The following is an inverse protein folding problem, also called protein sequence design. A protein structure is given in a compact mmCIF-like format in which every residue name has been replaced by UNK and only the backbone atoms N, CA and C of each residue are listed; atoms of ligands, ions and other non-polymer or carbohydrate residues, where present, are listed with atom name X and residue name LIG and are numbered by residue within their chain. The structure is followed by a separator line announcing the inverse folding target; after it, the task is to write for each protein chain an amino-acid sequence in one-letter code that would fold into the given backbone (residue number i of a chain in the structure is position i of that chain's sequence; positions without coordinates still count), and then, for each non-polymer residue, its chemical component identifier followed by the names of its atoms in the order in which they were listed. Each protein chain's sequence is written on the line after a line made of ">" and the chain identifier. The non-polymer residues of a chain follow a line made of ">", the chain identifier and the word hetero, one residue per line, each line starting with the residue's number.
data_IF_705829149318
#
_entry.id   IF_705829149318
#
_cell.length_a   1.000
_cell.length_b   1.000
_cell.length_c   1.000
_cell.angle_alpha   90.00
_cell.angle_beta   90.00
_cell.angle_gamma   90.00
#
_symmetry.space_group_name_H-M   'P 1'
#
loop_
_entity.id
_entity.type
_entity.pdbx_description
1 polymer ?
#
# COMPACT_ATOMS: atom_id res chain seq x y z
N UNK A 1 -11.26 3.11 -17.86
CA UNK A 1 -10.08 3.81 -18.17
C UNK A 1 -8.36 3.42 -17.95
N UNK A 2 -8.65 2.58 -19.19
CA UNK A 2 -6.77 2.52 -19.59
C UNK A 2 -5.91 3.48 -19.40
N UNK A 3 -4.67 3.51 -18.26
CA UNK A 3 -3.93 4.90 -18.69
C UNK A 3 -2.79 4.34 -19.59
N UNK A 4 -2.50 4.72 -20.77
CA UNK A 4 -1.30 5.11 -21.35
C UNK A 4 -0.50 6.14 -20.57
N UNK A 5 0.49 5.20 -20.29
CA UNK A 5 1.63 5.26 -18.89
C UNK A 5 2.09 6.58 -19.73
N UNK A 6 2.72 6.51 -21.11
CA UNK A 6 3.82 7.36 -21.79
C UNK A 6 3.64 8.78 -21.76
N UNK A 7 1.95 9.06 -21.72
CA UNK A 7 1.25 10.25 -22.06
C UNK A 7 1.12 11.46 -21.40
N UNK A 8 1.48 10.86 -20.00
CA UNK A 8 0.72 12.06 -18.41
C UNK A 8 1.68 11.96 -17.47
N UNK A 9 2.70 12.59 -18.11
CA UNK A 9 3.91 13.00 -17.49
C UNK A 9 4.28 14.34 -18.03
N UNK A 10 4.18 15.55 -17.39
CA UNK A 10 4.45 16.96 -18.15
C UNK A 10 5.62 16.83 -18.43
N UNK A 11 5.63 18.20 -19.90
CA UNK A 11 7.01 17.54 -20.04
C UNK A 11 8.40 18.27 -19.84
N UNK A 12 8.25 19.16 -19.13
CA UNK A 12 8.78 19.74 -18.14
C UNK A 12 9.49 19.12 -16.77
N UNK A 13 9.41 17.63 -16.73
CA UNK A 13 9.30 16.89 -15.38
C UNK A 13 10.41 15.49 -16.01
N UNK A 14 11.51 15.91 -15.50
CA UNK A 14 12.65 14.49 -15.58
C UNK A 14 12.44 13.92 -14.34
N UNK A 15 13.01 12.75 -14.47
CA UNK A 15 13.36 11.89 -13.09
C UNK A 15 14.00 11.82 -12.06
N UNK A 16 14.75 12.81 -12.11
CA UNK A 16 15.85 13.78 -11.10
C UNK A 16 15.12 14.68 -10.66
N UNK A 17 14.19 15.89 -11.09
CA UNK A 17 13.33 16.85 -10.48
C UNK A 17 12.24 16.62 -9.45
N UNK A 18 11.94 15.91 -9.88
CA UNK A 18 10.40 15.22 -9.21
C UNK A 18 11.02 14.37 -7.75
N UNK A 19 12.51 13.95 -8.08
CA UNK A 19 12.75 13.01 -6.80
C UNK A 19 13.25 13.99 -5.54
N UNK A 20 14.10 15.23 -6.04
CA UNK A 20 14.34 15.86 -4.83
C UNK A 20 13.14 17.04 -4.29
N UNK A 21 12.74 17.50 -5.00
CA UNK A 21 11.36 18.34 -4.66
C UNK A 21 10.48 17.48 -3.50
N UNK A 22 9.93 16.43 -4.24
CA UNK A 22 9.36 15.45 -3.14
C UNK A 22 9.81 15.10 -1.95
N UNK A 23 11.27 14.71 -2.03
CA UNK A 23 11.35 13.70 -0.89
C UNK A 23 12.67 15.03 0.33
N UNK A 24 12.80 16.41 -0.15
CA UNK A 24 13.10 17.15 0.46
C UNK A 24 11.96 17.77 1.34
N UNK A 25 10.31 17.80 0.49
CA UNK A 25 9.18 18.22 0.81
C UNK A 25 8.73 17.21 2.22
N UNK A 26 9.02 15.93 1.68
CA UNK A 26 8.45 14.74 2.77
C UNK A 26 9.77 14.79 4.10
N UNK A 27 11.11 14.95 3.73
CA UNK A 27 12.47 15.06 4.95
C UNK A 27 12.00 16.12 5.74
N UNK A 28 11.87 17.77 5.02
CA UNK A 28 11.65 18.75 6.04
C UNK A 28 10.34 18.64 7.39
N UNK A 29 9.45 17.56 7.33
CA UNK A 29 8.63 17.71 7.58
C UNK A 29 8.14 16.43 8.68
N UNK A 30 8.76 15.89 9.23
CA UNK A 30 8.74 14.70 10.56
C UNK A 30 8.37 15.44 12.11
N UNK A 31 8.85 16.96 11.78
CA UNK A 31 7.58 17.55 13.27
C UNK A 31 6.72 18.41 13.07
N UNK A 32 6.14 18.93 11.91
CA UNK A 32 5.12 19.39 12.39
C UNK A 32 4.25 19.53 11.20
N UNK A 33 2.91 19.43 11.86
CA UNK A 33 1.88 20.10 11.77
C UNK A 33 0.97 20.46 10.71
N UNK A 34 2.09 20.50 8.96
CA UNK A 34 1.25 20.61 7.68
C UNK A 34 0.48 19.90 7.62
N UNK A 35 -0.76 19.92 6.92
CA UNK A 35 -1.02 18.81 6.39
C UNK A 35 -0.73 19.01 4.69
N UNK A 36 0.10 17.86 4.70
CA UNK A 36 0.27 17.36 2.85
C UNK A 36 -0.81 17.93 1.73
N UNK A 37 -0.87 18.07 1.17
CA UNK A 37 -1.64 18.26 -0.27
C UNK A 37 -1.45 17.45 -1.15
N UNK A 38 -2.24 15.97 -0.57
CA UNK A 38 -2.45 14.86 -1.36
C UNK A 38 -3.32 15.28 -3.06
N UNK A 39 -2.96 16.07 -3.54
CA UNK A 39 -3.18 16.17 -5.23
C UNK A 39 -3.46 15.02 -5.71
N UNK A 40 -4.32 14.52 -6.44
CA UNK A 40 -4.26 13.38 -7.71
C UNK A 40 -3.15 13.28 -8.67
N UNK A 41 -2.22 14.23 -8.68
CA UNK A 41 -0.55 14.31 -9.07
C UNK A 41 0.22 13.67 -8.74
N UNK A 42 0.35 14.37 -7.08
CA UNK A 42 1.22 13.70 -5.82
C UNK A 42 0.94 12.42 -5.80
N UNK A 43 -0.38 12.09 -5.65
CA UNK A 43 -0.70 10.63 -5.43
C UNK A 43 -0.13 9.69 -7.00
N UNK A 44 -0.82 10.12 -8.03
CA UNK A 44 0.16 9.13 -8.86
C UNK A 44 1.54 9.24 -9.17
N UNK A 45 2.51 10.03 -9.00
CA UNK A 45 3.55 10.38 -9.09
C UNK A 45 4.70 8.92 -7.55
N UNK A 46 3.73 9.38 -6.87
CA UNK A 46 4.42 8.59 -5.48
C UNK A 46 4.09 7.00 -5.92
N UNK A 47 2.67 6.92 -6.07
CA UNK A 47 2.50 5.60 -6.43
C UNK A 47 3.39 4.59 -7.45
N UNK A 48 3.85 5.64 -8.63
CA UNK A 48 4.66 4.94 -10.09
C UNK A 48 6.04 4.55 -9.03
N UNK A 49 6.29 5.78 -8.27
CA UNK A 49 7.68 5.37 -7.97
C UNK A 49 7.85 4.58 -6.85
N UNK A 50 6.57 4.12 -5.97
CA UNK A 50 6.40 2.65 -5.09
C UNK A 50 6.48 1.33 -6.24
N UNK A 51 5.55 1.31 -7.18
CA UNK A 51 5.31 0.21 -7.86
C UNK A 51 6.62 -0.05 -8.98
N UNK A 52 7.13 1.20 -9.16
CA UNK A 52 8.57 1.00 -10.35
C UNK A 52 9.85 0.42 -9.85
N UNK A 53 9.73 0.38 -7.96
CA UNK A 53 10.93 -0.46 -7.50
C UNK A 53 11.29 -1.69 -7.60
N UNK A 54 12.82 -1.56 -8.35
CA UNK A 54 13.62 -2.80 -8.72
C UNK A 54 13.51 -3.85 -8.26
N UNK A 55 13.18 -4.06 -6.31
CA UNK A 55 13.41 -4.83 -5.60
C UNK A 55 12.43 -4.74 -4.59
N UNK A 56 11.69 -6.18 -3.96
CA UNK A 56 11.14 -6.27 -2.68
C UNK A 56 11.03 -5.17 -1.66
N UNK A 57 12.56 -4.92 -1.22
CA UNK A 57 13.04 -4.13 -0.43
C UNK A 57 12.82 -2.75 -0.27
N UNK A 58 13.14 -2.44 -1.83
CA UNK A 58 12.81 -1.23 -2.40
C UNK A 58 11.58 -0.14 -2.52
N UNK A 59 10.58 -1.59 -2.65
CA UNK A 59 9.08 -1.51 -2.17
C UNK A 59 8.95 -0.87 -1.19
N UNK A 60 9.11 -2.21 0.01
CA UNK A 60 9.06 -2.14 1.03
C UNK A 60 9.47 -0.50 2.01
N UNK A 61 10.64 -0.51 1.91
CA UNK A 61 11.55 1.23 2.18
C UNK A 61 10.29 2.27 1.40
N UNK A 62 9.86 2.18 -0.08
CA UNK A 62 9.04 3.52 0.24
C UNK A 62 7.70 3.01 0.43
N UNK A 63 7.22 2.33 0.50
CA UNK A 63 5.47 2.28 1.04
C UNK A 63 5.63 2.60 2.64
N UNK A 64 7.15 2.48 3.49
CA UNK A 64 6.69 2.83 5.04
C UNK A 64 7.19 3.93 4.62
N UNK A 65 7.99 4.94 3.51
CA UNK A 65 8.06 6.23 3.54
C UNK A 65 6.60 6.92 2.83
N UNK A 66 6.19 6.59 2.61
CA UNK A 66 5.42 7.64 1.94
C UNK A 66 3.61 6.94 2.38
N UNK A 67 3.22 5.21 2.61
CA UNK A 67 2.25 4.88 3.23
C UNK A 67 2.71 3.94 4.43
N UNK A 68 3.01 4.84 5.31
CA UNK A 68 3.30 4.47 6.82
C UNK A 68 2.32 3.93 7.56
N UNK A 69 1.00 3.80 7.04
CA UNK A 69 -0.37 3.20 7.45
C UNK A 69 -0.95 2.15 5.86
N UNK A 70 -1.57 1.00 6.77
CA UNK A 70 -1.80 -0.07 5.37
C UNK A 70 -3.85 1.04 4.75
N UNK A 71 -3.56 2.06 4.98
CA UNK A 71 -4.97 2.87 4.39
C UNK A 71 -4.77 4.07 3.52
N UNK A 72 -5.59 5.28 2.67
CA UNK A 72 -5.75 6.21 2.52
C UNK A 72 -5.56 5.91 1.55
N UNK A 73 -5.63 7.37 0.65
CA UNK A 73 -5.96 7.45 -0.83
C UNK A 73 -4.58 7.23 -1.84
N UNK A 74 -3.35 7.30 -1.30
CA UNK A 74 -1.89 7.04 -1.59
C UNK A 74 -1.95 5.20 -1.52
N UNK A 75 -2.09 4.98 -0.20
CA UNK A 75 -2.12 3.21 -0.19
C UNK A 75 -3.14 2.39 -1.20
N UNK A 76 -4.42 3.03 -1.11
CA UNK A 76 -5.74 2.76 -2.10
C UNK A 76 -4.99 2.79 -3.61
N UNK A 77 -4.66 3.73 -4.01
CA UNK A 77 -3.98 4.11 -5.40
C UNK A 77 -2.96 2.53 -5.60
N UNK A 78 -1.60 2.61 -4.72
CA UNK A 78 -0.90 1.57 -5.22
C UNK A 78 -1.91 -0.05 -5.05
N UNK A 79 -2.47 -0.13 -4.19
CA UNK A 79 -3.33 -1.35 -3.97
C UNK A 79 -4.10 -1.45 -6.13
N UNK A 80 -4.69 -0.42 -6.20
CA UNK A 80 -5.72 -0.42 -7.35
C UNK A 80 -4.79 -0.85 -8.45
N UNK A 81 -3.21 -0.38 -8.43
CA UNK A 81 -2.50 -0.33 -9.31
C UNK A 81 -1.54 -1.70 -9.78
N UNK A 82 -1.60 -2.78 -8.46
CA UNK A 82 -1.52 -3.74 -7.76
C UNK A 82 -1.69 -4.97 -8.51
N UNK A 83 -3.34 -4.64 -8.67
CA UNK A 83 -4.46 -5.86 -8.54
C UNK A 83 -5.50 -4.90 -10.41
N UNK A 84 -4.26 -4.16 -10.93
CA UNK A 84 -4.18 -4.55 -12.90
C UNK A 84 -3.59 -5.69 -12.92
N UNK A 85 -4.35 -6.69 -13.86
CA UNK A 85 -3.41 -7.87 -14.51
C UNK A 85 -2.84 -7.22 -15.84
N UNK A 86 -1.95 -7.13 -16.06
CA UNK A 86 -1.21 -6.53 -17.19
C UNK A 86 -2.00 -7.50 -18.04
N UNK A 87 -2.73 -6.39 -19.79
CA UNK A 87 -3.56 -7.19 -20.66
C UNK A 87 -2.17 -7.09 -21.87
N UNK A 88 -1.54 -8.48 -21.76
CA UNK A 88 -0.52 -8.86 -22.33
C UNK A 88 -0.89 -9.37 -23.96
N UNK A 89 -1.22 -8.37 -24.80
CA UNK A 89 -0.23 -8.37 -25.75
C UNK A 89 1.47 -9.11 -25.76
N UNK A 90 1.55 -10.48 -26.14
CA UNK A 90 2.95 -10.77 -25.55
C UNK A 90 3.74 -10.34 -26.76
N UNK A 91 4.24 -9.14 -26.38
CA UNK A 91 5.58 -8.81 -25.86
C UNK A 91 6.69 -7.82 -25.32
N UNK A 92 7.48 -7.96 -24.89
CA UNK A 92 8.65 -7.90 -24.18
C UNK A 92 8.55 -8.14 -22.93
N UNK A 93 9.40 -8.90 -22.04
CA UNK A 93 10.11 -8.75 -20.97
C UNK A 93 9.35 -9.08 -19.90
N UNK A 94 8.50 -10.60 -19.54
CA UNK A 94 7.48 -10.67 -18.69
C UNK A 94 8.24 -10.15 -16.74
N UNK A 95 8.65 -9.04 -16.52
CA UNK A 95 9.13 -8.78 -14.75
C UNK A 95 8.39 -8.35 -14.44
N UNK A 96 7.33 -7.86 -14.73
CA UNK A 96 6.36 -6.89 -13.77
C UNK A 96 5.13 -8.07 -13.27
N UNK A 97 4.82 -9.25 -13.44
CA UNK A 97 3.59 -10.04 -13.26
C UNK A 97 4.01 -10.71 -11.66
N UNK A 98 5.42 -11.10 -11.72
CA UNK A 98 6.25 -11.66 -10.94
C UNK A 98 6.10 -10.64 -10.04
N UNK A 99 6.87 -9.53 -10.30
CA UNK A 99 6.71 -8.58 -8.39
C UNK A 99 5.98 -7.75 -8.57
N UNK A 100 4.37 -7.63 -9.09
CA UNK A 100 3.12 -7.47 -8.53
C UNK A 100 1.95 -8.42 -7.37
N UNK A 101 2.61 -9.83 -7.81
CA UNK A 101 2.21 -10.63 -6.81
C UNK A 101 3.36 -10.74 -5.32
N UNK A 102 4.45 -11.20 -5.90
CA UNK A 102 5.33 -10.51 -4.27
C UNK A 102 4.62 -9.22 -3.74
N UNK A 103 4.67 -8.37 -4.61
CA UNK A 103 4.19 -6.92 -3.60
C UNK A 103 2.88 -7.30 -2.87
N UNK A 104 1.72 -7.69 -3.50
CA UNK A 104 1.05 -8.05 -2.86
C UNK A 104 1.40 -9.06 -1.72
N UNK A 105 1.75 -10.24 -1.61
CA UNK A 105 1.97 -10.89 -0.82
C UNK A 105 2.89 -10.52 0.47
N UNK A 106 4.06 -9.60 0.25
CA UNK A 106 4.41 -8.82 1.31
C UNK A 106 3.57 -7.89 1.99
N UNK A 107 2.59 -7.60 1.34
CA UNK A 107 1.54 -6.49 1.69
C UNK A 107 0.46 -7.16 2.72
N UNK A 108 -0.10 -9.06 2.04
CA UNK A 108 -0.71 -9.89 3.22
C UNK A 108 0.00 -10.42 4.14
N UNK A 109 0.99 -10.43 4.11
CA UNK A 109 2.11 -11.21 4.88
C UNK A 109 2.85 -10.51 6.03
N UNK A 110 2.70 -9.60 5.88
CA UNK A 110 3.79 -8.37 6.44
C UNK A 110 5.12 -8.23 5.96
N UNK A 111 5.42 -9.07 5.28
CA UNK A 111 6.81 -9.27 5.34
C UNK A 111 7.42 -9.13 3.98
N UNK A 112 9.01 -9.10 4.02
CA UNK A 112 9.34 -8.58 2.66
C UNK A 112 11.27 -9.21 3.04
N UNK A 113 11.03 -10.11 2.46
CA UNK A 113 12.35 -11.05 3.20
C UNK A 113 12.39 -11.68 3.67
N UNK A 114 13.40 -11.45 5.04
CA UNK A 114 13.35 -12.27 5.88
C UNK A 114 12.98 -11.06 6.81
N UNK A 115 12.45 -9.99 6.60
CA UNK A 115 11.97 -8.48 7.27
C UNK A 115 10.82 -8.31 7.33
N UNK A 116 10.45 -7.80 8.40
CA UNK A 116 9.04 -7.10 8.02
C UNK A 116 8.54 -5.98 7.40
N UNK A 117 7.62 -6.28 6.93
CA UNK A 117 6.87 -4.75 5.69
C UNK A 117 6.89 -3.78 6.37
N UNK A 118 5.84 -3.58 7.77
CA UNK A 118 6.11 -3.03 9.31
C UNK A 118 6.40 -3.35 10.03
N UNK A 119 6.95 -2.49 11.02
CA UNK A 119 7.88 -2.55 12.09
C UNK A 119 7.60 -1.64 13.11
N UNK A 120 6.43 -0.91 13.05
CA UNK A 120 5.97 -0.15 14.16
C UNK A 120 4.64 -1.09 14.72
N UNK A 121 3.42 -0.24 15.31
CA UNK A 121 2.43 -0.36 15.76
C UNK A 121 1.10 -1.38 14.65
N UNK A 122 1.83 -0.78 13.57
CA UNK A 122 0.56 -1.69 12.21
C UNK A 122 1.12 -2.49 12.28
N UNK A 123 2.05 -3.43 12.23
CA UNK A 123 2.75 -4.59 12.53
C UNK A 123 2.34 -5.79 13.11
N UNK A 124 1.49 -5.42 14.35
CA UNK A 124 0.65 -5.99 15.25
C UNK A 124 -1.09 -6.44 15.01
N UNK A 125 -0.70 -5.74 13.53
CA UNK A 125 -2.63 -6.06 12.71
C UNK A 125 -2.52 -6.76 10.97
N UNK A 126 -3.42 -7.73 11.45
CA UNK A 126 -3.82 -8.00 9.47
C UNK A 126 -3.89 -7.15 8.85
N UNK A 127 -3.92 -6.63 7.89
CA UNK A 127 -4.24 -6.12 6.59
C UNK A 127 -5.36 -6.95 6.03
N UNK A 128 -6.96 -6.03 6.02
CA UNK A 128 -7.37 -6.15 5.85
C UNK A 128 -7.49 -5.42 4.35
N UNK A 129 -8.09 -5.45 2.99
CA UNK A 129 -8.07 -4.57 1.41
C UNK A 129 -9.89 -3.96 2.38
N UNK A 130 -10.12 -2.61 1.94
CA UNK A 130 -10.94 -1.90 1.68
C UNK A 130 -12.15 -2.50 0.73
N UNK A 131 -12.86 -2.29 0.87
CA UNK A 131 -14.64 -2.42 0.50
C UNK A 131 -14.67 -2.73 -1.27
N UNK A 132 -13.52 -1.48 -1.86
CA UNK A 132 -13.37 -1.05 -2.98
C UNK A 132 -12.38 -2.07 -3.89
N UNK A 133 -11.64 -3.20 -3.29
CA UNK A 133 -10.53 -4.10 -3.78
C UNK A 133 -11.21 -5.48 -3.89
N UNK A 134 -11.61 -5.92 -5.07
CA UNK A 134 -11.79 -7.18 -5.43
C UNK A 134 -11.05 -8.71 -4.76
N UNK A 135 -11.53 -9.33 -3.83
CA UNK A 135 -10.92 -10.54 -2.67
C UNK A 135 -10.57 -11.31 -3.98
N UNK A 136 -11.42 -12.08 -5.49
CA UNK A 136 -11.45 -12.70 -6.22
C UNK A 136 -10.01 -12.40 -7.55
N UNK A 137 -10.27 -11.53 -7.50
CA UNK A 137 -9.02 -10.71 -8.36
C UNK A 137 -7.61 -11.05 -7.69
N UNK A 138 -7.64 -10.12 -6.41
CA UNK A 138 -6.18 -10.59 -5.65
C UNK A 138 -5.87 -11.60 -5.48
N UNK A 139 -7.20 -12.89 -5.46
CA UNK A 139 -6.45 -14.16 -5.06
C UNK A 139 -6.38 -14.78 -6.02
N UNK A 140 -6.44 -14.61 -7.34
CA UNK A 140 -6.07 -14.77 -8.74
C UNK A 140 -4.56 -14.70 -8.90
N UNK A 141 -4.25 -13.12 -8.70
CA UNK A 141 -3.24 -12.57 -8.96
C UNK A 141 -1.99 -13.48 -7.45
N UNK A 142 -2.20 -13.27 -6.41
CA UNK A 142 -1.50 -13.65 -5.26
C UNK A 142 -1.04 -15.51 -6.04
N UNK A 143 -2.12 -16.03 -6.67
CA UNK A 143 -2.31 -17.68 -6.54
C UNK A 143 -3.31 -18.43 -5.26
N UNK A 144 -4.55 -18.89 -5.85
CA UNK A 144 -5.58 -19.57 -4.55
C UNK A 144 -4.66 -19.96 -3.57
N UNK A 145 -4.04 -20.90 -3.92
CA UNK A 145 -3.31 -21.73 -2.80
C UNK A 145 -2.55 -21.15 -1.70
N UNK A 146 -1.82 -20.19 -1.91
CA UNK A 146 -0.52 -19.28 -1.36
C UNK A 146 -1.54 -17.96 -0.40
N UNK A 147 -3.17 -17.96 -1.25
CA UNK A 147 -4.08 -16.90 -0.56
C UNK A 147 -4.66 -17.62 0.71
N UNK A 148 -5.06 -18.83 0.35
CA UNK A 148 -5.70 -19.86 1.50
C UNK A 148 -4.78 -19.83 2.39
N UNK A 149 -3.57 -19.68 2.47
CA UNK A 149 -2.78 -20.02 3.29
C UNK A 149 -2.31 -18.77 4.10
N UNK A 150 -2.04 -17.80 3.61
CA UNK A 150 -1.92 -16.36 3.95
C UNK A 150 -3.07 -16.34 5.09
N UNK A 151 -4.31 -16.23 4.18
CA UNK A 151 -5.76 -16.08 5.00
C UNK A 151 -5.65 -17.30 6.13
N UNK A 152 -5.28 -18.44 5.99
CA UNK A 152 -5.32 -19.44 7.38
C UNK A 152 -4.44 -18.96 8.04
N UNK A 153 -3.29 -18.08 8.00
CA UNK A 153 -2.54 -17.49 8.97
C UNK A 153 -2.40 -16.53 9.29
N UNK A 154 -3.35 -15.97 9.07
CA UNK A 154 -4.27 -14.70 9.50
C UNK A 154 -5.41 -14.50 10.20
N UNK A 155 -5.61 -15.46 10.40
CA UNK A 155 -7.10 -16.21 10.96
C UNK A 155 -6.79 -16.36 12.38
N UNK A 156 -7.94 -15.45 13.53
CA UNK A 156 -7.48 -14.73 14.85
C UNK A 156 -6.22 -13.80 14.89
N UNK A 157 -5.77 -13.04 13.80
CA UNK A 157 -5.02 -11.86 13.94
C UNK A 157 -6.40 -10.54 14.54
N UNK A 158 -5.60 -9.52 14.83
CA UNK A 158 -6.39 -8.05 15.05
C UNK A 158 -6.52 -7.71 13.84
N UNK A 159 -7.54 -6.96 13.18
CA UNK A 159 -8.00 -6.04 12.11
C UNK A 159 -7.86 -4.76 12.81
N UNK A 160 -7.23 -3.64 12.16
CA UNK A 160 -7.42 -2.25 12.39
C UNK A 160 -8.57 -1.80 11.50
N UNK A 161 -9.25 -1.27 12.36
CA UNK A 161 -10.02 -0.51 11.56
C UNK A 161 -10.20 0.66 11.48
N UNK A 162 -9.26 1.66 10.22
CA UNK A 162 -8.77 2.59 9.52
C UNK A 162 -9.76 4.03 9.77
N UNK A 163 -9.92 4.46 11.24
CA UNK A 163 -10.44 5.75 11.30
C UNK A 163 -10.53 6.75 10.51
N UNK A 164 -9.05 6.98 10.38
CA UNK A 164 -8.81 8.48 9.41
C UNK A 164 -7.40 8.72 8.71
N UNK A 165 -7.62 9.27 7.55
CA UNK A 165 -5.98 9.39 6.99
C UNK A 165 -5.21 10.47 8.04
N UNK A 166 -5.18 10.59 8.91
CA UNK A 166 -4.09 11.86 9.78
C UNK A 166 -3.96 10.31 10.92
N UNK A 167 -2.99 10.55 11.40
CA UNK A 167 -2.13 9.85 12.57
C UNK A 167 -2.52 10.81 13.79
N UNK A 168 -2.87 11.95 13.78
CA UNK A 168 -3.29 12.96 14.49
C UNK A 168 -4.11 12.28 16.05
N UNK A 169 -4.05 12.32 17.18
CA UNK A 169 -4.67 11.81 18.19
C UNK A 169 -6.07 12.63 18.14
N UNK A 170 -6.98 11.72 18.35
CA UNK A 170 -8.77 12.66 18.38
C UNK A 170 -8.62 13.47 19.75
N UNK A 171 -9.73 13.81 20.28
CA UNK A 171 -9.73 14.51 21.65
C UNK A 171 -9.98 13.64 23.17
N UNK A 172 -9.43 12.15 22.64
CA UNK A 172 -9.74 11.22 23.79
C UNK A 172 -8.33 10.82 23.75
N UNK A 173 -7.38 11.29 22.58
CA UNK A 173 -5.91 10.45 22.79
C UNK A 173 -5.64 9.31 21.78
N UNK A 174 -7.26 9.13 20.61
CA UNK A 174 -6.61 7.66 20.38
C UNK A 174 -6.13 8.03 18.65
N UNK A 175 -5.06 7.42 18.06
CA UNK A 175 -5.31 7.47 16.67
C UNK A 175 -5.20 5.79 15.67
N UNK A 176 -4.64 5.34 14.86
CA UNK A 176 -4.58 4.67 13.98
C UNK A 176 -2.96 4.07 14.69
N UNK A 177 -2.18 4.93 15.50
CA UNK A 177 -0.93 4.02 16.42
C UNK A 177 -1.39 3.45 17.02
N UNK A 178 -2.74 4.49 18.02
CA UNK A 178 -3.01 4.06 20.07
C UNK A 178 -4.45 4.42 19.41
N UNK A 179 -4.72 3.22 18.50
CA UNK A 179 -6.07 2.43 18.71
C UNK A 179 -7.18 2.45 19.23
N UNK A 180 -8.66 2.90 19.64
CA UNK A 180 -9.37 2.55 20.33
C UNK A 180 -9.85 0.58 20.39
N UNK A 181 -9.42 -0.19 21.23
CA UNK A 181 -10.17 -1.16 21.58
C UNK A 181 -11.29 -1.72 20.62
N UNK A 182 -11.85 -1.15 20.80
CA UNK A 182 -13.57 -1.48 20.89
C UNK A 182 -14.05 -1.80 19.69
N UNK A 183 -13.55 -1.52 18.10
CA UNK A 183 -12.73 -0.40 17.69
C UNK A 183 -11.54 -1.41 16.98
N UNK A 184 -11.23 -2.44 17.49
CA UNK A 184 -10.64 -3.34 17.03
C UNK A 184 -11.15 -4.77 16.72
N UNK A 185 -10.69 -5.71 15.88
CA UNK A 185 -11.69 -6.97 15.62
C UNK A 185 -11.22 -7.86 15.10
N UNK A 186 -11.06 -9.13 15.53
CA UNK A 186 -10.78 -10.70 14.94
C UNK A 186 -11.01 -10.75 12.99
N UNK A 187 -9.74 -10.61 12.59
CA UNK A 187 -10.13 -11.93 11.38
C UNK A 187 -10.18 -12.76 11.03
N UNK A 188 -11.75 -12.68 10.68
CA UNK A 188 -12.49 -14.14 9.87
C UNK A 188 -12.55 -14.45 8.44
N UNK A 189 -11.48 -13.46 7.81
CA UNK A 189 -11.54 -13.56 6.12
C UNK A 189 -11.47 -12.57 5.10
N UNK A 190 -11.20 -12.47 4.31
CA UNK A 190 -10.57 -11.79 3.34
C UNK A 190 -12.37 -11.17 2.79
N UNK A 191 -12.58 -12.69 2.46
CA UNK A 191 -14.27 -12.39 2.12
C UNK A 191 -15.25 -11.77 3.10
N UNK A 192 -15.32 -11.97 4.38
CA UNK A 192 -15.54 -11.52 6.04
C UNK A 192 -15.63 -10.00 6.44
N UNK A 193 -16.91 -9.12 5.65
CA UNK A 193 -16.39 -7.68 5.66
C UNK A 193 -16.63 -7.17 6.99
N UNK A 194 -16.33 -6.44 7.77
CA UNK A 194 -17.15 -6.04 9.32
C UNK A 194 -16.84 -4.27 9.02
#
# INVERSE_FOLDING_TARGET
>A
MILHIDQTVPANVTKSNILSILDERFQGNRDNTVTFNLTPENIRIVTYKVLTSKTLEGFGGLLRKYCSKRCGSLFSDVIKNLLVLPQTNETEGNVNTATNKDKLIALLTNQVGYSQLYNNEMSAFCWQPLADVDINLLAKIVGQREFEKIEKKNMSEYVLHCYRISNKPNRHGFSNYKPNMNNKFKFTGYNDRH
#
